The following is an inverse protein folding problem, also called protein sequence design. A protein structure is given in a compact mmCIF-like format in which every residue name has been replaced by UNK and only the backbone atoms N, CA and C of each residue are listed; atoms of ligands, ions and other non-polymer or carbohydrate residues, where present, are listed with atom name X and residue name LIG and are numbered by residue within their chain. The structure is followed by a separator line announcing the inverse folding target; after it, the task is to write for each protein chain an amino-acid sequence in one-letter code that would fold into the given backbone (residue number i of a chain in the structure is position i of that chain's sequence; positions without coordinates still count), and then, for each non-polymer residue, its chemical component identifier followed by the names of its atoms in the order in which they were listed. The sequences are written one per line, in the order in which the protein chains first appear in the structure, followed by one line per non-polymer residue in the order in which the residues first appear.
data_IF_986876845544
#
_entry.id   IF_986876845544
#
_cell.length_a   1.000
_cell.length_b   1.000
_cell.length_c   1.000
_cell.angle_alpha   90.00
_cell.angle_beta   90.00
_cell.angle_gamma   90.00
#
_symmetry.space_group_name_H-M   'P 1'
#
loop_
_entity.id
_entity.type
_entity.pdbx_description
1 polymer ?
#
# COMPACT_ATOMS: atom_id res chain seq x y z
N UNK A 1 -4.07 29.82 14.41
CA UNK A 1 -4.75 28.12 14.93
C UNK A 1 -4.01 27.01 13.73
N UNK A 2 -3.26 26.65 14.39
CA UNK A 2 -2.85 25.01 13.23
C UNK A 2 -4.03 24.13 13.16
N UNK A 3 -4.60 23.94 12.14
CA UNK A 3 -5.29 22.82 11.77
C UNK A 3 -5.17 21.63 13.34
N UNK A 4 -6.39 21.19 13.23
CA UNK A 4 -6.34 20.05 13.97
C UNK A 4 -5.75 18.80 12.89
N UNK A 5 -4.64 17.65 13.50
CA UNK A 5 -4.60 16.49 12.89
C UNK A 5 -5.76 15.91 12.38
N UNK A 6 -5.82 14.69 10.73
CA UNK A 6 -6.69 14.48 10.93
C UNK A 6 -6.86 13.62 11.78
N UNK A 7 -8.34 13.10 12.54
CA UNK A 7 -8.83 12.15 13.44
C UNK A 7 -7.79 10.26 12.75
N UNK A 8 -7.59 9.21 13.21
CA UNK A 8 -7.67 7.51 12.20
C UNK A 8 -8.96 7.41 11.83
N UNK A 9 -10.34 8.04 11.98
CA UNK A 9 -11.25 7.63 11.54
C UNK A 9 -11.22 8.24 9.79
N UNK A 10 -10.69 9.94 10.03
CA UNK A 10 -10.37 10.70 9.05
C UNK A 10 -9.87 9.62 7.78
N UNK A 11 -8.55 9.46 8.10
CA UNK A 11 -7.33 8.87 7.26
C UNK A 11 -7.95 7.73 6.89
N UNK A 12 -8.66 6.93 7.91
CA UNK A 12 -9.01 5.71 6.92
C UNK A 12 -10.47 5.98 6.36
N UNK A 13 -10.78 6.74 6.38
CA UNK A 13 -11.98 7.73 5.12
C UNK A 13 -11.51 8.08 4.42
N UNK A 14 -10.72 8.99 4.80
CA UNK A 14 -9.24 9.35 3.51
C UNK A 14 -8.84 8.17 2.32
N UNK A 15 -8.55 7.01 2.79
CA UNK A 15 -7.97 5.73 2.25
C UNK A 15 -9.14 5.48 1.31
N UNK A 16 -10.13 5.11 1.86
CA UNK A 16 -11.47 4.70 1.15
C UNK A 16 -12.20 5.52 0.16
N UNK A 17 -12.38 6.89 0.23
CA UNK A 17 -13.12 7.93 -0.74
C UNK A 17 -11.28 7.40 -2.00
N UNK A 18 -10.11 7.64 -1.46
CA UNK A 18 -9.25 8.02 -2.59
C UNK A 18 -9.63 6.30 -3.19
N UNK A 19 -10.13 5.42 -2.74
CA UNK A 19 -9.79 4.21 -4.15
C UNK A 19 -11.20 4.18 -4.41
N UNK A 20 -11.86 5.33 -4.34
CA UNK A 20 -13.28 4.93 -5.27
C UNK A 20 -12.82 5.53 -5.98
N UNK A 21 -11.82 6.65 -6.91
CA UNK A 21 -10.92 6.79 -8.03
C UNK A 21 -10.32 6.43 -8.75
N UNK A 22 -9.69 5.24 -7.90
CA UNK A 22 -8.60 4.65 -8.79
C UNK A 22 -9.37 3.92 -9.83
N UNK A 23 -9.42 4.16 -11.22
CA UNK A 23 -9.99 3.48 -12.18
C UNK A 23 -9.12 2.97 -13.02
N UNK A 24 -7.57 3.03 -12.70
CA UNK A 24 -6.90 2.42 -13.45
C UNK A 24 -5.96 1.49 -12.77
N UNK A 25 -5.92 1.57 -11.99
CA UNK A 25 -4.91 0.88 -10.68
C UNK A 25 -5.49 1.01 -9.42
N UNK A 26 -5.14 -0.55 -8.80
CA UNK A 26 -5.51 -0.80 -7.55
C UNK A 26 -4.57 -1.05 -6.46
N UNK A 27 -4.45 0.12 -5.41
CA UNK A 27 -3.36 0.43 -4.04
C UNK A 27 -3.48 -0.11 -2.91
N UNK A 28 -2.39 -0.18 -2.38
CA UNK A 28 -2.58 -0.57 -1.22
C UNK A 28 -1.15 -0.07 -0.02
N UNK A 29 -1.59 0.71 0.93
CA UNK A 29 -0.34 1.29 1.92
C UNK A 29 -0.35 0.80 3.13
N UNK A 30 0.43 0.09 4.00
CA UNK A 30 0.71 0.24 5.17
C UNK A 30 1.72 0.65 5.75
N UNK A 31 1.44 0.33 7.06
CA UNK A 31 2.54 1.28 7.96
C UNK A 31 3.18 0.27 8.81
N UNK A 32 4.00 -0.38 9.40
CA UNK A 32 4.81 -1.17 10.19
C UNK A 32 6.24 -0.33 11.37
N UNK A 33 6.53 -0.91 12.06
CA UNK A 33 7.81 -0.24 12.80
C UNK A 33 8.36 -0.06 12.07
N UNK A 34 9.90 0.69 11.91
CA UNK A 34 10.85 0.93 11.09
C UNK A 34 12.16 0.88 12.29
N UNK A 35 13.59 1.16 11.43
CA UNK A 35 14.37 1.62 12.55
C UNK A 35 14.30 3.17 13.13
N UNK A 36 15.38 2.86 14.22
CA UNK A 36 15.28 4.51 14.96
C UNK A 36 14.44 5.78 15.54
N UNK A 37 12.87 4.81 15.18
CA UNK A 37 12.13 5.28 15.73
C UNK A 37 11.32 5.98 14.44
N UNK A 38 11.40 5.37 13.19
CA UNK A 38 10.57 5.78 11.58
C UNK A 38 9.86 4.41 11.81
N UNK A 39 8.96 5.03 10.90
CA UNK A 39 7.58 4.05 10.12
C UNK A 39 7.80 3.75 9.05
N UNK A 40 7.94 2.33 8.63
CA UNK A 40 8.30 1.82 7.49
C UNK A 40 7.04 2.19 6.75
N UNK A 41 6.95 2.14 5.57
CA UNK A 41 5.90 2.46 5.04
C UNK A 41 5.77 1.71 3.69
N UNK A 42 4.86 1.13 3.40
CA UNK A 42 4.76 -0.03 2.03
C UNK A 42 3.57 0.83 1.03
N UNK A 43 3.97 0.54 -0.14
CA UNK A 43 3.38 0.55 -1.29
C UNK A 43 3.08 -0.37 -2.27
N UNK A 44 2.12 -0.67 -2.80
CA UNK A 44 1.92 -1.82 -3.05
C UNK A 44 0.77 -1.37 -4.36
N UNK A 45 1.07 -1.89 -5.69
CA UNK A 45 -0.22 -1.30 -6.83
C UNK A 45 -0.17 -2.67 -7.92
N UNK A 46 -1.27 -2.69 -8.67
CA UNK A 46 -1.33 -3.48 -9.28
C UNK A 46 -2.65 -3.25 -10.31
N UNK A 47 -2.57 -3.15 -11.52
CA UNK A 47 -3.71 -2.63 -12.71
C UNK A 47 -4.64 -3.65 -12.17
N UNK A 48 -6.21 -2.28 -12.42
CA UNK A 48 -7.41 -2.71 -11.76
C UNK A 48 -7.82 -3.55 -12.64
N UNK A 49 -8.87 -4.54 -12.65
CA UNK A 49 -9.78 -5.22 -13.03
C UNK A 49 -9.91 -4.29 -14.79
N UNK A 50 -9.98 -5.15 -15.41
CA UNK A 50 -10.83 -4.43 -17.44
C UNK A 50 -12.32 -4.90 -16.82
N UNK A 51 -13.10 -3.69 -17.11
CA UNK A 51 -14.52 -3.96 -18.04
C UNK A 51 -14.30 -4.93 -19.13
N UNK A 52 -15.06 -5.69 -19.35
CA UNK A 52 -14.96 -6.33 -20.82
C UNK A 52 -16.09 -5.34 -21.79
N UNK A 53 -14.96 -4.88 -22.51
CA UNK A 53 -15.54 -4.19 -23.89
C UNK A 53 -14.95 -2.84 -23.83
N UNK A 54 -14.98 -2.24 -22.79
CA UNK A 54 -14.22 -0.95 -22.41
C UNK A 54 -12.47 -1.00 -23.16
N UNK A 55 -12.26 -0.10 -24.02
CA UNK A 55 -10.57 0.08 -24.41
C UNK A 55 -10.44 1.12 -23.50
N UNK A 56 -9.88 1.04 -22.46
CA UNK A 56 -8.41 1.79 -21.63
C UNK A 56 -6.66 1.74 -22.18
N UNK A 57 -6.41 2.83 -21.84
CA UNK A 57 -5.06 2.45 -22.04
C UNK A 57 -4.55 1.47 -20.98
N UNK A 58 -3.50 0.69 -20.61
CA UNK A 58 -2.90 0.05 -19.89
C UNK A 58 -2.02 0.79 -18.65
N UNK A 59 -2.15 0.75 -17.16
CA UNK A 59 -1.37 0.93 -16.35
C UNK A 59 0.24 0.08 -16.23
N UNK A 60 1.19 1.00 -16.69
CA UNK A 60 2.43 -0.25 -16.40
C UNK A 60 3.57 0.36 -15.84
N UNK A 61 3.16 1.50 -15.02
CA UNK A 61 4.10 2.37 -13.95
C UNK A 61 3.58 3.29 -13.38
N UNK A 62 4.08 2.83 -11.84
CA UNK A 62 2.97 4.01 -11.17
C UNK A 62 4.25 5.08 -10.50
N UNK A 63 4.57 6.51 -11.12
CA UNK A 63 5.11 7.69 -10.55
C UNK A 63 4.74 7.90 -8.55
N UNK A 64 5.83 8.31 -7.67
CA UNK A 64 5.29 7.99 -6.19
C UNK A 64 6.04 9.02 -5.80
N UNK A 65 5.49 10.26 -4.98
CA UNK A 65 6.09 11.22 -4.18
C UNK A 65 5.58 11.33 -3.57
N UNK A 66 6.18 11.16 -2.24
CA UNK A 66 6.38 11.36 -0.71
C UNK A 66 6.76 12.04 0.12
N UNK A 67 5.98 12.83 0.78
CA UNK A 67 6.32 14.34 1.19
C UNK A 67 6.23 14.40 2.53
N UNK A 68 6.71 14.37 3.61
CA UNK A 68 6.17 15.48 4.87
C UNK A 68 5.83 16.59 5.20
N UNK A 69 5.33 16.80 6.48
CA UNK A 69 5.30 18.45 6.68
C UNK A 69 6.58 18.95 6.59
N UNK A 70 6.29 20.54 5.63
CA UNK A 70 7.54 21.72 5.78
C UNK A 70 8.59 20.96 4.47
N UNK A 71 7.81 20.21 3.56
CA UNK A 71 8.52 19.61 2.48
C UNK A 71 9.40 18.54 2.03
N UNK A 72 9.55 17.96 3.58
CA UNK A 72 10.97 16.44 3.55
C UNK A 72 10.53 15.89 2.58
N UNK A 73 11.26 15.29 1.63
CA UNK A 73 10.89 14.20 0.88
C UNK A 73 11.23 12.67 1.29
N UNK A 74 10.60 11.73 1.27
CA UNK A 74 10.98 10.78 2.20
C UNK A 74 11.17 9.70 0.76
N UNK A 75 10.16 9.98 -0.45
CA UNK A 75 10.48 9.25 -1.52
C UNK A 75 10.23 9.89 -2.99
N UNK A 76 10.73 9.81 -3.70
CA UNK A 76 10.53 10.13 -5.17
C UNK A 76 10.76 9.30 -6.27
N UNK A 77 9.71 9.10 -7.39
CA UNK A 77 10.77 8.14 -8.00
C UNK A 77 9.45 6.97 -9.01
N UNK A 78 9.73 6.17 -9.27
CA UNK A 78 8.92 5.26 -10.10
C UNK A 78 9.08 3.67 -9.56
N UNK A 79 7.62 3.02 -9.80
CA UNK A 79 7.25 1.80 -9.16
C UNK A 79 6.68 0.79 -10.00
N UNK A 80 7.00 -0.11 -10.66
CA UNK A 80 8.47 -0.68 -10.61
C UNK A 80 9.52 0.35 -10.82
N UNK A 81 10.28 0.15 -10.49
CA UNK A 81 11.96 0.74 -10.67
C UNK A 81 12.11 0.69 -12.67
N UNK A 82 11.85 -0.47 -12.86
CA UNK A 82 11.92 -0.76 -14.25
C UNK A 82 10.45 -1.30 -14.54
N UNK A 83 10.32 -0.73 -16.57
CA UNK A 83 8.77 -1.63 -16.44
C UNK A 83 8.71 -3.35 -16.76
N UNK A 84 7.96 -3.53 -16.05
CA UNK A 84 7.57 -4.88 -15.90
C UNK A 84 7.09 -5.22 -17.41
N UNK A 85 7.58 -6.35 -17.99
CA UNK A 85 7.03 -6.85 -19.12
C UNK A 85 6.06 -8.23 -18.46
N UNK A 86 4.83 -7.22 -19.01
CA UNK A 86 3.46 -8.31 -18.95
C UNK A 86 3.46 -9.43 -19.65
N UNK A 87 3.16 -10.50 -18.67
CA UNK A 87 3.56 -11.57 -19.02
C UNK A 87 1.63 -12.05 -19.67
N UNK A 88 2.06 -13.14 -21.05
CA UNK A 88 0.62 -13.21 -22.01
C UNK A 88 -0.31 -13.77 -21.14
N UNK A 89 -1.61 -13.36 -20.80
CA UNK A 89 -2.45 -14.00 -20.43
C UNK A 89 -2.53 -14.25 -18.42
N UNK A 90 -1.16 -13.65 -17.69
CA UNK A 90 -1.65 -13.74 -16.21
C UNK A 90 -1.89 -12.52 -15.32
N UNK A 91 -2.76 -12.68 -14.30
CA UNK A 91 -2.80 -11.83 -13.41
C UNK A 91 -1.24 -10.72 -13.37
N UNK A 92 -1.40 -9.89 -13.68
CA UNK A 92 -0.38 -9.35 -13.37
C UNK A 92 0.51 -8.98 -11.64
N UNK A 93 1.57 -9.58 -11.66
CA UNK A 93 2.56 -9.53 -9.74
C UNK A 93 2.11 -7.66 -9.91
N UNK A 94 1.93 -7.93 -8.35
CA UNK A 94 1.43 -6.60 -7.46
C UNK A 94 3.37 -6.39 -7.32
N UNK A 95 3.21 -4.94 -7.86
CA UNK A 95 4.47 -3.75 -7.64
C UNK A 95 4.44 -3.62 -6.28
N UNK A 96 5.92 -3.21 -5.40
CA UNK A 96 5.72 -2.70 -4.54
C UNK A 96 7.02 -1.86 -4.28
N UNK A 97 7.16 -0.95 -3.56
CA UNK A 97 8.40 0.29 -2.63
C UNK A 97 8.27 0.34 -1.18
N UNK A 98 9.12 -0.31 -0.59
CA UNK A 98 9.42 0.24 0.74
C UNK A 98 10.40 1.61 0.95
N UNK A 99 9.56 2.54 1.68
CA UNK A 99 10.50 3.53 2.49
C UNK A 99 10.57 4.08 3.88
N UNK A 100 11.24 4.97 4.39
CA UNK A 100 10.75 4.98 5.67
C UNK A 100 10.17 6.32 6.00
N UNK A 101 9.30 6.92 6.77
CA UNK A 101 8.72 8.01 6.68
C UNK A 101 8.90 8.55 8.61
N UNK A 102 8.74 9.53 9.02
CA UNK A 102 8.79 10.36 10.46
C UNK A 102 7.62 10.57 10.66
N UNK A 103 7.06 9.94 11.85
CA UNK A 103 5.47 10.08 12.59
C UNK A 103 4.93 11.85 12.24
N UNK A 104 3.80 11.27 11.52
CA UNK A 104 3.11 13.06 11.21
C UNK A 104 2.53 12.91 9.93
N UNK A 105 2.35 13.75 9.22
CA UNK A 105 1.69 14.13 8.34
C UNK A 105 2.26 13.58 6.63
N UNK A 106 1.65 12.88 5.99
CA UNK A 106 2.14 11.99 4.87
C UNK A 106 1.76 12.73 3.45
N UNK A 107 1.79 13.08 2.44
CA UNK A 107 1.43 13.31 1.79
C UNK A 107 2.10 12.75 0.24
N UNK A 108 1.01 11.98 -0.30
CA UNK A 108 1.23 11.32 -1.33
C UNK A 108 1.02 11.63 -2.61
N UNK A 109 1.62 11.94 -3.56
CA UNK A 109 1.17 12.05 -5.29
C UNK A 109 1.26 11.17 -5.77
N UNK A 110 0.60 10.39 -6.58
CA UNK A 110 0.30 9.30 -7.16
C UNK A 110 0.16 9.28 -8.62
N UNK A 111 1.22 9.46 -9.86
CA UNK A 111 0.56 8.97 -11.10
C UNK A 111 0.90 8.17 -11.83
N UNK A 112 0.25 7.58 -12.37
CA UNK A 112 -0.08 6.23 -13.10
C UNK A 112 0.21 6.57 -14.66
N UNK A 113 1.02 5.63 -15.23
CA UNK A 113 1.70 6.16 -16.42
C UNK A 113 1.17 5.28 -17.51
N UNK A 114 0.55 4.93 -18.25
CA UNK A 114 0.53 3.95 -19.68
C UNK A 114 1.47 3.61 -20.84
N UNK A 115 0.86 2.78 -21.42
CA UNK A 115 1.84 2.32 -22.45
C UNK A 115 2.87 3.20 -23.37
N UNK A 116 2.19 4.68 -23.49
CA UNK A 116 2.79 5.45 -23.90
C UNK A 116 3.45 6.34 -23.33
N UNK A 117 3.96 6.09 -22.04
CA UNK A 117 4.39 7.29 -20.76
C UNK A 117 3.88 8.33 -20.51
N UNK A 118 2.61 8.34 -20.99
CA UNK A 118 1.81 9.04 -20.68
C UNK A 118 1.23 9.26 -19.33
N UNK A 119 0.99 10.30 -18.54
CA UNK A 119 -0.10 10.27 -17.14
C UNK A 119 -1.55 9.90 -17.59
N UNK A 120 -2.26 8.77 -17.44
CA UNK A 120 -3.53 8.52 -17.59
C UNK A 120 -4.32 8.32 -16.35
N UNK A 121 -3.49 8.87 -15.27
CA UNK A 121 -4.47 8.90 -14.23
C UNK A 121 -3.54 9.63 -12.89
N UNK A 122 -4.14 10.54 -11.89
CA UNK A 122 -2.99 10.94 -10.39
C UNK A 122 -4.07 11.16 -9.80
N UNK A 123 -3.53 11.18 -8.66
CA UNK A 123 -3.74 10.97 -7.71
C UNK A 123 -3.55 11.46 -5.87
N UNK A 124 -3.66 12.29 -5.39
CA UNK A 124 -2.90 12.72 -4.13
C UNK A 124 -4.00 12.70 -2.83
N UNK A 125 -3.54 12.05 -1.88
CA UNK A 125 -3.78 11.72 -0.78
C UNK A 125 -2.55 11.86 0.91
N UNK A 126 -3.48 12.83 1.58
CA UNK A 126 -2.33 12.82 3.42
C UNK A 126 -3.00 11.81 4.24
N UNK A 127 -2.12 10.82 4.75
CA UNK A 127 -1.91 9.93 5.50
C UNK A 127 -1.84 10.70 6.88
N UNK A 128 -2.02 10.16 7.58
CA UNK A 128 -0.70 10.11 9.32
C UNK A 128 0.13 8.95 9.27
N UNK A 129 1.02 8.80 9.38
CA UNK A 129 2.77 8.62 9.84
C UNK A 129 2.20 8.12 11.65
N UNK A 130 2.01 7.06 11.75
CA UNK A 130 1.75 6.74 13.72
C UNK A 130 3.33 6.45 14.08
N UNK A 131 3.05 6.60 15.09
CA UNK A 131 4.59 6.77 15.79
C UNK A 131 4.45 5.51 16.97
N UNK A 132 5.36 4.43 16.52
CA UNK A 132 5.08 3.22 16.88
C UNK A 132 5.84 3.03 17.79
N UNK A 133 6.49 4.17 18.77
CA UNK A 133 7.13 3.92 19.96
C UNK A 133 6.88 4.78 21.28
N UNK A 134 5.77 5.44 20.68
CA UNK A 134 4.55 6.03 21.36
C UNK A 134 3.79 5.33 22.72
N UNK A 135 3.34 4.57 22.30
CA UNK A 135 2.42 3.81 23.10
C UNK A 135 2.81 2.52 23.41
N UNK A 136 1.95 2.25 24.48
CA UNK A 136 2.68 0.70 25.07
C UNK A 136 2.00 0.09 24.01
N UNK A 137 1.08 -0.26 23.21
CA UNK A 137 0.57 -1.10 22.62
C UNK A 137 -0.07 -0.68 21.05
N UNK A 138 0.78 -0.76 20.13
CA UNK A 138 0.55 -0.20 18.59
C UNK A 138 0.16 -1.67 17.96
N UNK A 139 -0.09 -1.12 16.65
CA UNK A 139 -1.07 -2.09 15.64
C UNK A 139 -0.06 -1.49 14.65
N UNK A 140 0.71 -2.36 13.23
CA UNK A 140 0.73 -2.29 12.00
C UNK A 140 -0.73 -2.23 11.11
N UNK A 141 -0.63 -1.92 9.66
CA UNK A 141 -1.63 -1.93 8.72
C UNK A 141 -1.48 -3.46 8.68
N UNK A 142 -3.34 -3.73 8.97
CA UNK A 142 -4.11 -4.94 8.19
C UNK A 142 -2.90 -5.71 6.79
N UNK A 143 -2.45 -6.29 6.64
CA UNK A 143 -2.09 -7.40 5.50
C UNK A 143 -2.71 -8.28 4.93
N UNK A 144 -3.80 -8.08 4.01
CA UNK A 144 -4.57 -9.11 3.69
C UNK A 144 -4.12 -9.85 2.27
N UNK A 145 -3.63 -11.26 2.44
CA UNK A 145 -2.64 -12.15 1.26
C UNK A 145 -4.29 -12.97 0.54
N UNK A 146 -4.04 -13.36 -0.54
CA UNK A 146 -4.66 -14.14 -1.14
C UNK A 146 -4.11 -15.40 -2.14
N UNK A 147 -4.57 -16.79 -1.43
CA UNK A 147 -4.19 -17.93 -2.06
C UNK A 147 -5.61 -18.65 -2.79
N UNK A 148 -5.44 -19.48 -4.16
CA UNK A 148 -6.48 -19.52 -4.65
C UNK A 148 -6.59 -21.21 -4.86
N UNK A 149 -5.57 -21.87 -3.78
CA UNK A 149 -5.68 -23.25 -3.21
C UNK A 149 -4.95 -23.42 -1.82
N UNK A 150 -4.61 -24.45 -1.58
CA UNK A 150 -3.92 -24.88 -0.62
C UNK A 150 -2.76 -24.78 -0.27
N UNK A 151 -1.81 -25.23 -2.07
CA UNK A 151 -0.85 -24.69 -2.12
C UNK A 151 0.03 -23.55 -1.91
N UNK A 152 -0.19 -23.44 -2.68
CA UNK A 152 0.04 -21.26 -2.77
C UNK A 152 -0.56 -20.91 -0.71
N UNK A 153 -1.94 -20.98 0.00
CA UNK A 153 -1.75 -20.88 1.04
C UNK A 153 -0.58 -21.46 1.75
N UNK A 154 0.08 -22.35 1.31
CA UNK A 154 1.39 -22.80 2.57
C UNK A 154 2.25 -21.92 1.93
N UNK A 155 2.79 -21.85 0.92
CA UNK A 155 3.41 -20.65 0.42
C UNK A 155 3.93 -19.48 0.95
N UNK A 156 2.73 -18.58 1.13
CA UNK A 156 2.24 -17.60 1.95
C UNK A 156 1.99 -17.70 3.88
N UNK A 157 2.09 -18.83 3.97
CA UNK A 157 2.41 -19.19 5.61
C UNK A 157 4.07 -18.97 5.87
N UNK A 158 4.66 -19.99 4.73
CA UNK A 158 6.21 -20.02 4.84
C UNK A 158 7.39 -19.09 4.18
N UNK A 159 6.55 -17.78 3.66
CA UNK A 159 6.95 -16.60 3.31
C UNK A 159 6.81 -15.66 4.85
N UNK A 160 8.10 -15.53 4.87
CA UNK A 160 8.31 -14.36 6.06
C UNK A 160 7.60 -12.80 5.96
N UNK A 161 7.81 -12.46 4.32
CA UNK A 161 7.32 -11.29 3.86
C UNK A 161 6.90 -11.20 3.13
N UNK A 162 5.59 -11.80 2.30
CA UNK A 162 5.15 -11.75 1.00
C UNK A 162 4.55 -10.31 0.79
N UNK A 163 4.00 -10.26 0.09
CA UNK A 163 3.36 -9.01 -1.19
C UNK A 163 1.99 -9.07 -0.62
N UNK A 164 1.19 -8.33 -0.19
CA UNK A 164 -0.09 -7.96 0.15
C UNK A 164 -1.07 -7.33 -1.11
N UNK A 165 -2.14 -8.46 -0.91
CA UNK A 165 -2.90 -8.12 -2.23
C UNK A 165 -3.67 -6.03 -2.18
N UNK A 166 -3.19 -5.55 -3.29
CA UNK A 166 -3.65 -4.03 -3.54
C UNK A 166 -5.33 -3.85 -3.72
N UNK A 167 -5.87 -4.88 -4.06
CA UNK A 167 -7.52 -5.40 -4.31
C UNK A 167 -8.00 -5.34 -3.39
N UNK A 168 -9.12 -5.31 -3.31
CA UNK A 168 -10.39 -5.40 -2.08
C UNK A 168 -11.46 -6.08 -2.30
N UNK A 169 -11.24 -7.17 -4.29
CA UNK A 169 -12.51 -7.54 -4.35
C UNK A 169 -11.78 -9.09 -5.00
N UNK A 170 -12.83 -9.92 -3.43
CA UNK A 170 -12.01 -11.33 -3.28
C UNK A 170 -13.38 -12.33 -4.24
N UNK A 171 -13.06 -13.48 -4.59
CA UNK A 171 -13.97 -14.43 -5.15
C UNK A 171 -14.82 -15.42 -3.52
N UNK A 172 -15.77 -15.88 -3.88
CA UNK A 172 -16.19 -16.59 -2.90
C UNK A 172 -15.10 -17.76 -2.37
N UNK A 173 -14.52 -18.13 -3.61
CA UNK A 173 -13.18 -19.73 -3.00
C UNK A 173 -12.47 -19.18 -2.88
N UNK A 174 -12.01 -18.15 -2.73
CA UNK A 174 -10.61 -17.59 -2.56
C UNK A 174 -10.59 -17.81 -1.19
N UNK A 175 -8.87 -17.98 -0.54
CA UNK A 175 -8.50 -18.10 0.68
C UNK A 175 -7.51 -17.05 1.00
N UNK A 176 -8.54 -16.44 2.33
CA UNK A 176 -7.39 -15.28 2.85
C UNK A 176 -6.29 -15.61 3.73
N UNK A 177 -5.80 -15.29 3.78
CA UNK A 177 -4.24 -15.30 5.10
C UNK A 177 -4.92 -13.29 5.53
N UNK A 178 -4.65 -13.25 6.52
CA UNK A 178 -4.81 -11.79 7.66
C UNK A 178 -3.52 -11.64 8.17
N UNK A 179 -2.54 -10.90 8.53
CA UNK A 179 -1.46 -10.42 9.35
C UNK A 179 -1.56 -9.44 9.70
N UNK A 180 -1.35 -8.94 11.08
CA UNK A 180 -1.29 -8.19 11.98
C UNK A 180 -0.16 -7.88 12.62
N UNK A 181 0.90 -7.12 12.70
CA UNK A 181 2.04 -7.13 13.37
C UNK A 181 1.57 -6.19 15.17
N UNK A 182 1.99 -6.96 15.96
CA UNK A 182 1.77 -6.28 17.11
C UNK A 182 2.89 -5.22 17.89
N UNK A 183 3.23 -4.14 18.19
CA UNK A 183 4.25 -3.84 19.01
C UNK A 183 4.12 -2.97 20.29
N UNK A 184 4.92 -3.53 21.23
CA UNK A 184 5.14 -3.20 22.77
C UNK A 184 6.45 -2.82 23.30
N UNK A 185 6.41 -2.37 23.96
CA UNK A 185 7.28 -1.25 24.40
C UNK A 185 8.36 -2.21 25.26
N UNK A 186 7.25 -3.19 25.95
CA UNK A 186 8.44 -4.32 27.06
C UNK A 186 8.75 -5.58 25.68
N UNK A 187 9.72 -5.76 26.62
CA UNK A 187 10.32 -7.36 26.28
C UNK A 187 9.20 -8.85 26.08
N UNK A 188 8.45 -8.75 26.27
CA UNK A 188 7.22 -9.89 26.59
C UNK A 188 6.80 -9.88 25.71
N UNK A 189 6.51 -10.87 24.98
CA UNK A 189 5.62 -10.93 23.20
C UNK A 189 4.62 -10.89 24.12
N UNK A 190 3.69 -9.98 23.24
CA UNK A 190 1.89 -10.10 23.18
C UNK A 190 1.28 -11.41 23.02
N UNK A 191 0.88 -11.54 24.10
CA UNK A 191 -0.07 -13.07 24.31
C UNK A 191 -1.42 -13.15 22.81
N UNK A 192 -1.57 -13.23 22.15
CA UNK A 192 -2.67 -13.72 20.98
C UNK A 192 -3.66 -14.82 21.70
#
# INVERSE_FOLDING_TARGET
SSPEPPSEVDTALALLTARRNQRFVQTWIGMTRGDDGLTQVRFVWRPAPRVPGQRRDEPVQVGLSASGDGGTVFFQGEVPSSPSVLTDGGMAEPEQLTFEAEPGPLRLDISVLGVSEQVIDDNVMTLVVPDFTATDLSLGSVRVFRAQNAFEMRQLRADPDPIPEAGREFRRTDRLLVRVEAYSQGSSEPKV
#
